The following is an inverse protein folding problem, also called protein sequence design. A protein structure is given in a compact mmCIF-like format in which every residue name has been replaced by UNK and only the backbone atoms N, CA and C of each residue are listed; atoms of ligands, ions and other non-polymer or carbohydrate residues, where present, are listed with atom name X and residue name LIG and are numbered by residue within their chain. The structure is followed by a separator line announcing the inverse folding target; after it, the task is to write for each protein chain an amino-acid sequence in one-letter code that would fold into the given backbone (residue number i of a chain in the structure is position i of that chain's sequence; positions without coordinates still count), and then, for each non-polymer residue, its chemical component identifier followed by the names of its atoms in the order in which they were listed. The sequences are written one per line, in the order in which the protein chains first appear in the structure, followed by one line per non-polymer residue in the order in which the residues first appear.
data_IF_183319526238
#
_entry.id   IF_183319526238
#
_cell.length_a   1.000
_cell.length_b   1.000
_cell.length_c   1.000
_cell.angle_alpha   90.00
_cell.angle_beta   90.00
_cell.angle_gamma   90.00
#
_symmetry.space_group_name_H-M   'P 1'
#
loop_
_entity.id
_entity.type
_entity.pdbx_description
1 polymer ?
#
# COMPACT_ATOMS: atom_id res chain seq x y z
N UNK A 1 -21.21 9.13 23.97
CA UNK A 1 -22.10 7.74 22.38
C UNK A 1 -20.76 8.41 21.54
N UNK A 2 -19.70 7.45 21.35
CA UNK A 2 -19.07 7.55 20.38
C UNK A 2 -19.49 7.61 19.30
N UNK A 3 -19.20 8.56 18.00
CA UNK A 3 -19.62 8.59 16.92
C UNK A 3 -19.09 7.06 15.80
N UNK A 4 -19.82 6.29 15.84
CA UNK A 4 -19.60 5.46 14.85
C UNK A 4 -19.57 5.48 13.44
N UNK A 5 -20.14 6.60 13.26
CA UNK A 5 -20.25 6.46 11.81
C UNK A 5 -18.79 7.53 11.08
N UNK A 6 -18.36 6.91 9.75
CA UNK A 6 -17.17 7.79 8.99
C UNK A 6 -17.97 9.78 8.87
N UNK A 7 -16.69 9.97 9.14
CA UNK A 7 -17.25 12.01 8.70
C UNK A 7 -16.21 12.61 8.37
N UNK A 8 -16.81 13.80 7.55
CA UNK A 8 -15.50 14.58 7.13
C UNK A 8 -15.40 15.64 8.33
N UNK A 9 -14.14 15.43 8.44
CA UNK A 9 -13.21 16.71 8.72
C UNK A 9 -12.23 17.89 8.21
N UNK A 10 -11.71 18.36 8.71
CA UNK A 10 -10.93 19.47 7.82
C UNK A 10 -9.26 19.43 8.76
N UNK A 11 -8.60 19.64 8.19
CA UNK A 11 -7.57 19.70 8.52
C UNK A 11 -6.39 18.66 7.96
N UNK A 12 -4.89 19.62 8.53
CA UNK A 12 -3.20 19.32 7.69
C UNK A 12 -2.75 18.08 8.63
N UNK A 13 -1.62 18.05 8.05
CA UNK A 13 -0.74 16.80 9.05
C UNK A 13 -1.43 15.99 9.34
N UNK A 14 -0.70 15.07 9.73
CA UNK A 14 -0.60 13.49 10.01
C UNK A 14 -1.80 13.50 11.59
N UNK A 15 -1.65 14.79 12.04
CA UNK A 15 -1.57 14.46 13.17
C UNK A 15 -3.07 14.84 13.41
N UNK A 16 -3.76 15.73 12.22
CA UNK A 16 -5.36 15.69 12.22
C UNK A 16 -6.41 14.47 12.09
N UNK A 17 -5.73 12.93 12.25
CA UNK A 17 -6.61 12.10 12.72
C UNK A 17 -6.76 11.64 13.75
N UNK A 18 -7.69 11.80 13.89
CA UNK A 18 -8.15 11.37 15.38
C UNK A 18 -7.54 10.01 15.93
N UNK A 19 -7.44 10.05 17.19
CA UNK A 19 -6.72 8.73 17.69
C UNK A 19 -8.34 7.51 17.38
N UNK A 20 -7.93 6.35 17.21
CA UNK A 20 -9.04 5.42 16.91
C UNK A 20 -9.66 5.36 15.10
N UNK A 21 -8.94 6.42 14.63
CA UNK A 21 -9.94 6.62 13.20
C UNK A 21 -8.49 6.40 12.27
N UNK A 22 -9.31 5.82 10.86
CA UNK A 22 -8.01 5.56 9.76
C UNK A 22 -8.71 6.56 9.00
N UNK A 23 -7.68 7.56 8.46
CA UNK A 23 -8.09 9.12 7.83
C UNK A 23 -7.76 8.96 6.75
N UNK A 24 -8.25 9.48 5.30
CA UNK A 24 -8.38 9.32 3.95
C UNK A 24 -8.18 10.86 3.89
N UNK A 25 -7.02 11.15 3.03
CA UNK A 25 -6.57 12.87 2.57
C UNK A 25 -6.40 13.22 1.29
N UNK A 26 -7.10 13.93 1.05
CA UNK A 26 -7.15 14.43 -0.48
C UNK A 26 -6.06 14.89 -0.99
N UNK A 27 -5.20 14.68 -0.94
CA UNK A 27 -3.76 15.26 -1.34
C UNK A 27 -2.37 14.93 -0.43
N UNK A 28 -1.24 14.67 -1.04
CA UNK A 28 -0.40 14.38 -0.92
C UNK A 28 0.07 14.84 0.53
N UNK A 29 1.24 14.19 1.34
CA UNK A 29 1.84 15.04 2.53
C UNK A 29 0.84 15.53 3.28
N UNK A 30 -0.57 14.48 3.21
CA UNK A 30 -1.62 14.64 4.58
C UNK A 30 -2.32 16.13 4.31
N UNK A 31 -2.99 16.73 2.75
CA UNK A 31 -3.31 17.76 2.72
C UNK A 31 -2.20 19.45 2.78
N UNK A 32 -0.64 18.94 3.44
CA UNK A 32 -0.32 20.18 3.79
C UNK A 32 -0.43 21.63 2.81
N UNK A 33 -0.28 22.59 3.14
CA UNK A 33 -0.43 23.24 1.74
C UNK A 33 -1.41 23.72 1.19
N UNK A 34 -2.73 22.68 1.40
CA UNK A 34 -4.04 22.86 0.93
C UNK A 34 -4.73 24.23 1.48
N UNK A 35 -5.49 24.44 0.76
CA UNK A 35 -6.00 25.48 0.88
C UNK A 35 -7.55 25.52 2.58
N UNK A 36 -7.05 26.16 3.89
CA UNK A 36 -8.20 25.67 4.83
C UNK A 36 -9.78 25.40 4.09
N UNK A 37 -10.74 24.66 5.12
CA UNK A 37 -11.72 24.50 4.44
C UNK A 37 -12.24 24.09 3.00
N UNK A 38 -11.75 24.07 2.34
CA UNK A 38 -11.67 23.36 0.90
C UNK A 38 -11.28 22.66 0.35
N UNK A 39 -9.34 22.34 0.37
CA UNK A 39 -8.77 21.34 -0.08
C UNK A 39 -8.26 20.64 0.85
N UNK A 40 -8.27 20.58 2.52
CA UNK A 40 -7.87 20.48 3.52
C UNK A 40 -8.92 19.19 3.88
N UNK A 41 -9.60 18.45 3.10
CA UNK A 41 -10.95 17.70 3.93
C UNK A 41 -10.25 16.16 4.36
N UNK A 42 -10.40 15.94 5.06
CA UNK A 42 -10.54 14.25 5.54
C UNK A 42 -11.45 13.39 6.16
N UNK A 43 -11.63 12.31 5.61
CA UNK A 43 -12.36 11.27 5.90
C UNK A 43 -11.68 10.52 6.75
N UNK A 44 -12.86 10.91 7.99
CA UNK A 44 -11.94 10.15 9.36
C UNK A 44 -13.13 8.92 9.15
N UNK A 45 -12.72 7.76 9.23
CA UNK A 45 -13.31 6.05 9.37
C UNK A 45 -13.04 5.93 11.01
N UNK A 46 -14.07 5.83 12.11
CA UNK A 46 -13.91 5.20 13.16
C UNK A 46 -13.23 3.49 13.37
N UNK A 47 -12.42 3.05 13.51
CA UNK A 47 -12.16 1.89 14.57
C UNK A 47 -13.74 0.82 14.10
N UNK A 48 -13.79 -0.44 13.40
CA UNK A 48 -14.67 -1.02 13.21
C UNK A 48 -15.97 -0.61 12.47
N UNK A 49 -15.77 0.58 11.73
CA UNK A 49 -16.82 1.17 10.37
C UNK A 49 -15.92 0.97 9.60
N UNK A 50 -17.00 0.81 8.04
CA UNK A 50 -16.85 0.49 6.49
C UNK A 50 -17.18 2.17 5.87
N UNK A 51 -16.49 2.10 5.22
CA UNK A 51 -16.83 2.92 3.59
C UNK A 51 -17.32 2.25 2.40
N UNK A 52 -18.63 2.37 1.82
CA UNK A 52 -18.51 1.60 0.81
C UNK A 52 -18.57 2.62 -0.76
N UNK A 53 -18.67 3.24 -0.55
CA UNK A 53 -18.15 4.62 -1.33
C UNK A 53 -17.92 5.68 -1.02
N UNK A 54 -16.86 6.14 -1.26
CA UNK A 54 -15.87 7.53 -1.10
C UNK A 54 -16.81 8.73 -1.69
N UNK A 55 -17.29 8.95 -2.89
CA UNK A 55 -17.91 9.38 -3.57
C UNK A 55 -19.13 10.02 -2.56
N UNK A 56 -19.83 9.98 -1.84
CA UNK A 56 -20.73 9.96 -0.74
C UNK A 56 -20.36 10.96 0.24
N UNK A 57 -18.87 10.99 0.53
CA UNK A 57 -18.19 11.88 0.76
C UNK A 57 -17.45 12.75 0.41
N UNK A 58 -17.82 12.47 -0.85
CA UNK A 58 -17.07 13.68 -1.54
C UNK A 58 -15.84 13.68 -1.98
N UNK A 59 -15.08 12.41 -1.87
CA UNK A 59 -13.89 11.71 -2.61
C UNK A 59 -14.13 11.25 -3.92
N UNK A 60 -13.63 11.63 -5.15
CA UNK A 60 -14.27 11.16 -6.04
C UNK A 60 -12.84 10.92 -7.07
N UNK A 61 -13.07 9.30 -7.28
CA UNK A 61 -11.68 9.31 -8.36
C UNK A 61 -11.10 9.55 -9.64
N UNK A 62 -12.38 10.36 -9.89
CA UNK A 62 -11.64 11.60 -11.12
C UNK A 62 -10.84 12.64 -10.78
N UNK A 63 -10.09 12.89 -10.23
CA UNK A 63 -9.16 13.50 -9.66
C UNK A 63 -8.74 14.42 -8.18
N UNK A 64 -9.91 13.68 -7.32
CA UNK A 64 -10.49 14.78 -5.92
C UNK A 64 -10.51 13.53 -4.99
N UNK A 65 -9.65 12.61 -5.15
CA UNK A 65 -9.79 10.91 -4.25
C UNK A 65 -9.00 10.84 -3.77
N UNK A 66 -8.37 9.49 -3.19
CA UNK A 66 -7.58 9.49 -1.86
C UNK A 66 -6.13 9.69 -2.40
N UNK A 67 -5.10 10.43 -1.70
CA UNK A 67 -3.73 10.62 -2.31
C UNK A 67 -2.71 10.07 -1.01
N UNK A 68 -3.80 10.29 0.11
CA UNK A 68 -2.38 10.14 1.31
C UNK A 68 -3.49 9.20 2.59
N UNK A 69 -3.08 8.24 3.77
CA UNK A 69 -3.37 8.26 4.26
C UNK A 69 -2.79 7.43 5.97
N UNK A 70 -3.33 8.12 6.92
CA UNK A 70 -2.91 7.71 8.16
C UNK A 70 -3.77 6.58 9.04
N UNK A 71 -3.41 5.59 9.30
CA UNK A 71 -4.15 4.35 10.13
C UNK A 71 -3.88 4.98 11.96
N UNK A 72 -4.42 5.62 12.20
CA UNK A 72 -4.39 5.97 13.71
C UNK A 72 -5.19 4.88 14.72
N UNK A 73 -5.34 3.72 13.94
CA UNK A 73 -5.99 2.79 14.58
C UNK A 73 -5.10 1.45 15.25
N UNK A 74 -5.72 0.91 15.84
CA UNK A 74 -4.95 -0.31 17.27
C UNK A 74 -5.04 -1.58 15.97
N UNK A 75 -5.77 -1.63 14.65
CA UNK A 75 -6.16 -2.55 13.71
C UNK A 75 -5.02 -2.08 12.48
N UNK A 76 -4.93 -3.43 11.51
CA UNK A 76 -4.78 -2.91 9.92
C UNK A 76 -6.01 -2.57 9.36
N UNK A 77 -5.45 -2.49 8.50
CA UNK A 77 -6.83 -1.39 8.10
C UNK A 77 -6.24 -1.66 6.27
N UNK A 78 -7.44 -1.54 5.69
CA UNK A 78 -7.42 -1.32 4.15
C UNK A 78 -8.23 -0.48 3.14
N UNK A 79 -7.53 -0.02 2.30
CA UNK A 79 -8.42 0.62 1.21
C UNK A 79 -8.69 -0.09 -0.11
N UNK A 80 -9.54 -0.29 -0.97
CA UNK A 80 -10.15 -1.03 -1.64
C UNK A 80 -10.14 -0.08 -2.90
N UNK A 81 -10.15 -0.30 -4.45
CA UNK A 81 -10.01 0.13 -5.79
C UNK A 81 -11.23 0.09 -6.16
N UNK A 82 -12.44 -0.50 -5.74
CA UNK A 82 -13.55 -0.13 -6.00
C UNK A 82 -14.56 -0.11 -4.82
N UNK A 83 -16.02 0.17 -5.11
CA UNK A 83 -16.35 0.45 -3.93
C UNK A 83 -17.00 -1.75 -3.60
N UNK A 84 -17.53 -1.15 -2.05
CA UNK A 84 -18.53 -2.23 -1.73
C UNK A 84 -16.84 -2.90 -1.02
N UNK A 85 -15.56 -3.15 -0.87
CA UNK A 85 -14.40 -3.17 -0.40
C UNK A 85 -14.22 -4.49 -1.71
N UNK A 86 -14.01 -3.74 -2.96
CA UNK A 86 -13.48 -5.02 -3.99
C UNK A 86 -12.50 -4.99 -4.82
N UNK A 87 -12.24 -5.60 -5.61
CA UNK A 87 -10.97 -5.07 -6.17
C UNK A 87 -9.93 -5.28 -6.04
N UNK A 88 -8.88 -4.68 -5.91
CA UNK A 88 -7.54 -4.44 -5.06
C UNK A 88 -7.36 -4.04 -3.91
N UNK A 89 -6.66 -4.49 -3.30
CA UNK A 89 -6.34 -3.50 -1.50
C UNK A 89 -5.45 -3.57 -1.70
N UNK A 90 -5.04 -2.69 -0.75
CA UNK A 90 -3.61 -1.70 -0.22
C UNK A 90 -4.42 -2.16 1.39
N UNK A 91 -3.46 -2.82 2.21
CA UNK A 91 -3.73 -2.81 3.36
C UNK A 91 -2.73 -1.26 3.77
N UNK A 92 -3.24 -1.00 5.17
CA UNK A 92 -2.26 -0.01 5.94
C UNK A 92 -1.82 -0.54 7.32
N UNK A 93 -0.95 -0.11 7.39
CA UNK A 93 -0.75 -1.32 8.94
C UNK A 93 -1.15 -0.55 10.24
N UNK A 94 -1.55 -1.13 11.25
CA UNK A 94 -1.74 -0.20 12.46
C UNK A 94 -0.77 0.88 13.00
N UNK A 95 -1.33 2.27 13.06
CA UNK A 95 -0.52 2.87 13.56
C UNK A 95 0.67 3.75 12.85
N UNK A 96 0.79 3.37 11.42
CA UNK A 96 1.29 3.55 10.24
C UNK A 96 0.52 4.85 9.28
N UNK A 97 1.63 5.23 8.03
CA UNK A 97 0.89 6.12 7.47
C UNK A 97 1.58 6.12 6.18
N UNK A 98 0.85 6.76 5.04
CA UNK A 98 1.14 6.70 4.03
C UNK A 98 0.90 7.88 3.18
N UNK A 99 1.88 8.88 3.00
CA UNK A 99 2.06 10.37 2.47
C UNK A 99 1.67 10.86 1.56
N UNK A 100 1.79 9.59 0.33
CA UNK A 100 1.60 9.89 -1.30
C UNK A 100 1.52 8.67 -1.55
N UNK A 101 0.23 8.32 -2.12
CA UNK A 101 -0.04 7.20 -2.77
C UNK A 101 -0.05 7.14 -4.04
N UNK A 102 0.09 8.42 -4.78
CA UNK A 102 1.40 8.24 -6.34
C UNK A 102 2.77 7.26 -5.94
N UNK A 103 2.82 7.47 -4.89
CA UNK A 103 4.56 6.71 -4.94
C UNK A 103 4.00 4.84 -4.80
N UNK A 104 2.90 4.91 -4.62
CA UNK A 104 2.80 3.29 -4.21
C UNK A 104 2.03 2.43 -5.54
N UNK A 105 2.67 1.62 -5.83
CA UNK A 105 2.68 1.09 -7.46
C UNK A 105 0.76 0.02 -7.68
N UNK A 106 0.03 0.21 -8.22
CA UNK A 106 -0.83 -0.51 -8.59
C UNK A 106 -1.11 -0.76 -10.32
N UNK A 107 -1.40 -2.14 -10.11
CA UNK A 107 -0.95 -3.25 -11.66
C UNK A 107 -2.81 -2.46 -12.06
N UNK A 108 -2.45 -2.22 -13.55
CA UNK A 108 -3.58 -1.73 -14.59
C UNK A 108 -4.65 -0.38 -14.14
N UNK A 109 -3.77 0.44 -12.91
CA UNK A 109 -4.09 1.33 -12.67
C UNK A 109 -3.92 2.50 -13.93
N UNK A 110 -4.29 3.77 -14.12
CA UNK A 110 -4.55 4.79 -15.48
C UNK A 110 -3.25 5.11 -15.13
N UNK A 111 -2.77 5.57 -13.88
CA UNK A 111 -1.19 6.56 -13.86
C UNK A 111 -0.25 5.47 -13.18
N UNK A 112 -0.47 3.91 -12.83
CA UNK A 112 0.40 3.14 -12.31
C UNK A 112 0.54 3.14 -10.73
N UNK A 113 -0.41 3.96 -10.00
CA UNK A 113 -0.47 3.75 -8.76
C UNK A 113 -1.42 3.95 -8.12
N UNK A 114 -1.67 4.17 -6.62
CA UNK A 114 -2.78 4.20 -5.93
C UNK A 114 -3.58 5.30 -5.75
N UNK A 115 -2.59 6.47 -6.33
CA UNK A 115 -3.23 7.68 -6.45
C UNK A 115 -4.75 8.01 -6.73
N UNK A 116 -5.42 8.32 -6.19
CA UNK A 116 -7.03 8.49 -6.41
C UNK A 116 -7.57 7.39 -7.12
N UNK A 117 -7.03 6.15 -6.56
CA UNK A 117 -7.66 4.96 -7.28
C UNK A 117 -8.87 3.82 -6.28
N UNK A 118 -8.64 4.63 -4.75
CA UNK A 118 -9.36 4.05 -3.82
C UNK A 118 -10.89 4.59 -3.71
N UNK A 119 -11.70 3.90 -3.49
CA UNK A 119 -12.95 4.03 -3.78
C UNK A 119 -13.69 3.49 -2.44
N UNK A 120 -13.52 2.77 -1.74
CA UNK A 120 -13.91 2.06 -0.67
C UNK A 120 -12.72 1.91 0.39
N UNK A 121 -13.28 1.76 1.79
CA UNK A 121 -12.57 1.49 3.07
C UNK A 121 -12.90 0.45 4.10
N UNK A 122 -12.30 -0.25 4.58
CA UNK A 122 -12.54 -0.75 5.82
C UNK A 122 -11.69 -0.34 6.98
N UNK A 123 -11.89 0.13 7.82
CA UNK A 123 -11.58 0.30 9.59
C UNK A 123 -11.22 -0.90 10.20
N UNK A 124 -10.77 -2.14 9.90
CA UNK A 124 -11.01 -3.36 10.58
C UNK A 124 -10.00 -3.89 9.69
N UNK A 125 -9.82 -5.23 10.54
CA UNK A 125 -8.95 -6.23 10.03
C UNK A 125 -9.18 -7.12 8.79
N UNK A 126 -8.39 -7.00 8.00
CA UNK A 126 -8.35 -6.83 6.54
C UNK A 126 -9.00 -8.45 5.82
N UNK A 127 -10.06 -8.43 5.10
CA UNK A 127 -10.35 -9.24 4.77
C UNK A 127 -10.40 -9.40 2.93
N UNK A 128 -9.56 -10.06 2.50
CA UNK A 128 -9.26 -10.48 1.08
C UNK A 128 -8.75 -11.42 0.88
N UNK A 129 -8.92 -12.12 -0.40
CA UNK A 129 -8.35 -13.37 -0.84
C UNK A 129 -6.57 -13.26 -0.98
N UNK A 130 -6.07 -12.41 -1.18
CA UNK A 130 -4.38 -12.19 -1.82
C UNK A 130 -3.94 -11.23 -0.27
N UNK A 131 -3.23 -12.01 0.46
CA UNK A 131 -2.44 -11.14 1.43
C UNK A 131 -0.74 -11.26 1.28
N UNK A 132 0.05 -10.40 1.47
CA UNK A 132 1.16 -10.37 1.76
C UNK A 132 1.76 -9.68 2.81
N UNK A 133 2.74 -10.86 3.91
CA UNK A 133 3.52 -10.29 4.99
C UNK A 133 4.48 -9.47 4.23
N UNK A 134 5.43 -9.52 5.63
CA UNK A 134 6.53 -8.86 5.11
C UNK A 134 7.57 -8.87 6.64
N UNK A 135 8.61 -9.73 6.32
CA UNK A 135 9.83 -9.82 7.50
C UNK A 135 11.12 -8.99 6.89
N UNK A 136 11.65 -8.63 7.49
CA UNK A 136 13.22 -8.31 7.58
C UNK A 136 13.65 -9.06 7.60
N UNK A 137 15.14 -9.81 7.18
CA UNK A 137 15.82 -10.92 6.91
C UNK A 137 17.46 -10.49 7.48
N UNK A 138 17.56 -8.84 7.14
CA UNK A 138 18.66 -8.28 7.89
C UNK A 138 19.40 -7.10 6.40
N UNK A 139 20.30 -6.27 6.85
CA UNK A 139 21.23 -5.73 5.63
C UNK A 139 22.30 -5.58 6.19
N UNK A 140 22.94 -5.37 5.68
CA UNK A 140 24.66 -5.07 5.85
C UNK A 140 25.01 -4.10 4.33
N UNK A 141 26.40 -3.44 4.55
CA UNK A 141 26.72 -2.49 3.22
C UNK A 141 27.05 -3.01 2.15
N UNK A 142 27.06 -2.52 0.87
CA UNK A 142 27.05 -2.87 -0.60
C UNK A 142 27.43 -2.08 -1.36
N UNK A 143 28.81 -1.84 -1.34
CA UNK A 143 29.54 -0.79 -2.35
C UNK A 143 29.25 0.59 -1.75
N UNK A 144 28.78 1.34 -2.14
CA UNK A 144 28.72 2.67 -1.62
C UNK A 144 27.34 3.01 -1.10
N UNK A 145 26.75 1.67 -1.29
CA UNK A 145 25.44 1.85 -0.30
C UNK A 145 24.74 0.75 0.56
N UNK A 146 23.73 0.58 0.94
CA UNK A 146 23.07 -0.60 1.69
C UNK A 146 22.27 -1.92 1.27
N UNK A 147 22.24 -2.87 1.63
CA UNK A 147 22.05 -3.79 0.97
C UNK A 147 20.51 -4.50 2.52
N UNK A 148 19.41 -4.56 2.02
CA UNK A 148 18.48 -4.64 2.61
C UNK A 148 17.95 -5.84 2.19
N UNK A 149 17.71 -7.26 2.76
CA UNK A 149 16.90 -8.53 2.72
C UNK A 149 15.87 -8.78 3.22
N UNK A 150 14.74 -9.00 2.78
CA UNK A 150 13.18 -8.91 3.22
C UNK A 150 12.68 -10.25 2.33
N UNK A 151 11.98 -11.06 3.19
CA UNK A 151 10.85 -12.37 2.82
C UNK A 151 9.81 -11.60 3.17
N UNK A 152 9.23 -11.46 1.59
CA UNK A 152 7.68 -11.13 1.48
C UNK A 152 6.86 -12.74 1.37
N UNK A 153 5.79 -13.12 2.07
CA UNK A 153 5.02 -14.01 1.97
C UNK A 153 3.51 -13.93 1.93
N UNK A 154 3.16 -14.32 0.63
CA UNK A 154 1.70 -14.31 -0.21
C UNK A 154 0.83 -15.63 -0.04
N UNK A 155 -0.13 -15.10 0.58
CA UNK A 155 -1.39 -16.30 1.17
C UNK A 155 -2.56 -16.21 0.40
N UNK A 156 -2.92 -17.26 -0.15
CA UNK A 156 -4.46 -17.15 -0.79
C UNK A 156 -5.29 -17.66 -0.02
N UNK A 157 -6.46 -16.60 0.66
CA UNK A 157 -7.33 -17.31 1.61
C UNK A 157 -8.74 -18.06 1.40
N UNK A 158 -8.83 -18.20 0.02
CA UNK A 158 -10.43 -19.19 -0.25
C UNK A 158 -9.84 -19.36 -1.97
N UNK A 159 -9.44 -18.90 -2.63
CA UNK A 159 -9.22 -19.38 -3.99
C UNK A 159 -7.67 -18.67 -4.33
N UNK A 160 -7.26 -19.65 -5.42
CA UNK A 160 -5.97 -19.74 -6.49
C UNK A 160 -5.81 -18.82 -6.94
N UNK A 161 -4.72 -17.96 -6.72
CA UNK A 161 -4.19 -16.96 -7.56
C UNK A 161 -3.03 -17.43 -8.25
N UNK A 162 -3.67 -17.30 -9.49
CA UNK A 162 -2.49 -18.19 -10.87
C UNK A 162 -1.54 -16.48 -11.18
N UNK A 163 -2.16 -15.66 -11.34
CA UNK A 163 -1.58 -14.08 -11.94
C UNK A 163 -1.85 -13.17 -10.89
N UNK A 164 -0.42 -13.03 -10.37
CA UNK A 164 -0.47 -11.69 -9.23
C UNK A 164 0.65 -11.15 -9.57
N UNK A 165 0.16 -9.78 -8.74
CA UNK A 165 1.57 -8.81 -8.41
C UNK A 165 1.73 -8.26 -7.09
N UNK A 166 3.00 -7.80 -6.58
CA UNK A 166 3.16 -8.17 -5.48
C UNK A 166 4.12 -6.42 -5.65
N UNK A 167 3.63 -5.66 -4.46
CA UNK A 167 4.70 -4.04 -4.89
C UNK A 167 4.18 -3.47 -3.44
N UNK A 168 5.48 -2.18 -3.47
CA UNK A 168 5.64 -1.38 -2.56
C UNK A 168 6.34 -0.21 -2.74
N UNK A 169 6.69 0.84 -2.52
CA UNK A 169 6.53 2.57 -2.82
C UNK A 169 7.44 2.80 -1.86
N UNK A 170 6.87 4.68 -2.22
CA UNK A 170 7.83 5.34 -1.09
C UNK A 170 9.27 5.29 -0.92
N UNK A 171 10.25 4.85 -2.03
CA UNK A 171 11.64 4.66 -1.77
C UNK A 171 12.27 5.38 -2.01
N UNK A 172 13.28 5.93 -1.08
CA UNK A 172 14.38 7.00 -1.84
C UNK A 172 14.90 7.00 -3.18
N UNK A 173 15.59 8.12 -3.34
CA UNK A 173 15.99 8.29 -4.66
C UNK A 173 17.07 7.61 -4.36
N UNK A 174 17.90 6.83 -5.75
CA UNK A 174 18.63 5.64 -5.42
C UNK A 174 18.55 4.51 -5.15
N UNK A 175 17.46 3.97 -4.83
CA UNK A 175 17.27 2.86 -4.51
C UNK A 175 17.07 1.65 -5.98
N UNK A 176 17.39 0.60 -5.53
CA UNK A 176 16.81 -0.53 -6.80
C UNK A 176 16.86 -1.78 -6.10
N UNK A 177 16.20 -2.68 -6.79
CA UNK A 177 16.64 -4.25 -6.77
C UNK A 177 18.01 -3.99 -6.68
N UNK A 178 18.96 -5.42 -5.80
CA UNK A 178 20.10 -5.72 -5.95
C UNK A 178 20.06 -6.33 -7.84
N UNK A 179 21.19 -6.50 -8.19
CA UNK A 179 21.35 -7.59 -9.40
C UNK A 179 21.75 -9.17 -8.94
N UNK A 180 21.82 -9.49 -8.07
CA UNK A 180 21.84 -10.88 -7.49
C UNK A 180 20.12 -11.52 -7.87
N UNK A 181 19.32 -10.59 -6.94
CA UNK A 181 17.65 -10.37 -7.22
C UNK A 181 17.10 -10.81 -8.28
N UNK A 182 17.88 -9.59 -9.08
CA UNK A 182 16.98 -9.85 -10.71
C UNK A 182 17.64 -10.74 -11.59
N UNK A 183 19.01 -11.17 -11.44
CA UNK A 183 19.22 -12.20 -12.47
C UNK A 183 18.61 -13.58 -11.64
N UNK A 184 18.04 -13.82 -10.69
CA UNK A 184 17.24 -15.04 -9.84
C UNK A 184 16.12 -14.99 -9.92
N UNK A 185 15.36 -14.02 -9.86
CA UNK A 185 13.87 -13.88 -9.96
C UNK A 185 13.26 -14.45 -11.47
N UNK A 186 12.28 -15.79 -10.94
CA UNK A 186 11.64 -16.01 -11.59
C UNK A 186 10.51 -15.43 -12.47
N UNK A 187 9.85 -14.39 -11.78
CA UNK A 187 8.97 -13.70 -12.59
C UNK A 187 9.10 -12.46 -13.35
N UNK A 188 8.41 -11.40 -13.12
CA UNK A 188 8.42 -10.29 -14.17
C UNK A 188 8.81 -9.27 -12.87
N UNK A 189 9.36 -8.55 -13.66
CA UNK A 189 9.72 -7.04 -12.83
C UNK A 189 9.31 -6.05 -13.84
N UNK A 190 8.28 -5.64 -13.01
CA UNK A 190 7.51 -4.79 -13.96
C UNK A 190 8.18 -2.99 -13.46
N UNK A 191 8.58 -3.15 -12.20
CA UNK A 191 9.22 -1.81 -11.44
C UNK A 191 10.39 -2.41 -10.80
N UNK A 192 11.64 -2.00 -10.74
CA UNK A 192 12.68 -2.01 -10.01
C UNK A 192 13.30 -1.40 -8.87
N UNK A 193 12.74 -0.51 -8.42
CA UNK A 193 12.72 0.82 -7.40
C UNK A 193 13.79 1.90 -8.26
N UNK A 194 14.01 2.25 -9.25
CA UNK A 194 14.62 2.80 -9.52
C UNK A 194 13.76 4.46 -10.16
N UNK A 195 12.75 4.11 -10.12
CA UNK A 195 11.20 5.14 -10.02
C UNK A 195 10.63 5.25 -8.76
N UNK A 196 11.23 5.05 -7.75
CA UNK A 196 10.54 5.50 -6.39
C UNK A 196 9.92 4.25 -5.85
N UNK A 197 9.34 2.62 -6.83
CA UNK A 197 8.89 1.65 -6.52
C UNK A 197 9.20 0.35 -6.71
N UNK A 198 8.77 -0.78 -6.49
CA UNK A 198 9.19 -2.06 -7.11
C UNK A 198 7.81 -2.53 -7.23
N UNK A 199 7.55 -3.67 -8.31
CA UNK A 199 6.48 -3.92 -8.58
C UNK A 199 6.49 -5.48 -9.04
N UNK A 200 6.57 -6.41 -8.74
CA UNK A 200 7.02 -8.08 -9.69
C UNK A 200 5.55 -8.51 -9.53
N UNK A 201 6.10 -9.54 -10.83
CA UNK A 201 4.86 -10.10 -11.36
C UNK A 201 4.94 -11.67 -11.23
N UNK A 202 3.92 -12.67 -11.40
CA UNK A 202 3.44 -13.87 -11.84
C UNK A 202 4.51 -13.70 -13.27
N UNK A 203 5.24 -15.10 -13.53
CA UNK A 203 5.62 -15.38 -14.88
C UNK A 203 4.60 -15.16 -15.56
N UNK A 204 4.71 -14.38 -17.03
CA UNK A 204 3.83 -14.68 -18.18
C UNK A 204 2.79 -15.44 -18.41
N UNK A 205 4.17 -16.65 -18.34
CA UNK A 205 3.74 -18.43 -18.61
C UNK A 205 2.82 -19.23 -18.02
N UNK A 206 2.64 -18.56 -16.24
CA UNK A 206 2.28 -19.49 -15.04
C UNK A 206 2.86 -20.38 -14.63
N UNK A 207 2.88 -20.81 -13.80
CA UNK A 207 3.72 -21.75 -12.68
C UNK A 207 4.12 -21.12 -11.33
N UNK A 208 3.54 -20.30 -10.76
CA UNK A 208 4.04 -19.94 -9.50
C UNK A 208 2.66 -19.36 -9.35
N UNK A 209 1.88 -20.01 -8.76
CA UNK A 209 0.51 -19.65 -7.87
C UNK A 209 0.66 -19.56 -6.34
N UNK A 210 -1.01 -18.65 -6.00
CA UNK A 210 -0.75 -19.05 -4.67
C UNK A 210 -1.56 -19.46 -4.33
N UNK A 211 -1.81 -20.66 -3.43
CA UNK A 211 -2.65 -21.78 -3.57
C UNK A 211 -3.02 -21.49 -1.93
N UNK A 212 -4.72 -21.35 -1.76
CA UNK A 212 -4.87 -21.52 -0.30
C UNK A 212 -4.59 -22.68 0.06
N UNK A 213 -3.74 -22.41 1.50
CA UNK A 213 -3.05 -23.21 2.66
C UNK A 213 -1.53 -23.74 2.44
N UNK A 214 -0.90 -22.59 1.18
CA UNK A 214 0.01 -23.04 0.85
C UNK A 214 0.82 -21.44 0.23
N UNK A 215 1.39 -20.95 1.26
CA UNK A 215 2.49 -19.55 1.46
C UNK A 215 3.51 -19.91 0.02
N UNK A 216 3.63 -18.20 -0.70
CA UNK A 216 4.47 -18.49 -1.58
C UNK A 216 5.22 -17.23 -1.07
N UNK A 217 6.60 -17.85 -0.47
CA UNK A 217 7.66 -16.54 -0.14
C UNK A 217 8.62 -16.12 -1.61
N UNK A 218 8.80 -14.97 -1.21
CA UNK A 218 9.58 -14.01 -2.30
C UNK A 218 11.16 -13.83 -1.31
N UNK A 219 12.39 -14.00 -1.46
CA UNK A 219 13.58 -13.88 -0.77
C UNK A 219 13.74 -12.11 -1.77
N UNK A 220 13.59 -11.34 -1.56
CA UNK A 220 13.87 -9.99 -2.05
C UNK A 220 15.22 -9.24 -1.40
N UNK A 221 16.24 -8.27 -2.45
CA UNK A 221 17.21 -7.04 -1.84
C UNK A 221 16.76 -5.90 -2.82
N UNK A 222 16.85 -5.31 -1.67
CA UNK A 222 16.63 -4.12 -2.10
C UNK A 222 17.99 -3.23 -1.69
N UNK A 223 18.82 -2.32 -2.84
CA UNK A 223 19.99 -1.78 -2.45
C UNK A 223 19.29 -0.63 -2.49
N UNK A 224 19.58 0.50 -1.36
CA UNK A 224 19.15 1.11 -0.80
C UNK A 224 20.44 2.50 -1.06
N UNK A 225 20.68 3.76 -1.20
CA UNK A 225 21.71 4.78 -1.17
C UNK A 225 22.20 4.94 0.13
N UNK A 226 22.05 4.69 1.39
CA UNK A 226 22.34 4.64 2.76
C UNK A 226 21.66 3.78 3.93
N UNK A 227 21.85 3.65 4.81
CA UNK A 227 21.49 2.61 6.41
C UNK A 227 20.42 3.17 6.30
N UNK A 228 19.50 2.95 6.74
CA UNK A 228 18.38 3.76 7.90
C UNK A 228 17.06 2.93 8.40
N UNK A 229 16.62 2.95 9.60
CA UNK A 229 16.00 2.27 10.38
C UNK A 229 14.38 2.20 9.49
N UNK A 230 14.09 3.50 8.47
CA UNK A 230 13.31 3.43 7.82
C UNK A 230 13.10 2.43 6.81
N UNK A 231 14.07 1.79 6.55
CA UNK A 231 13.80 0.79 5.27
C UNK A 231 13.73 -0.61 6.14
N UNK A 232 13.59 -0.51 7.21
CA UNK A 232 13.61 -1.79 8.06
C UNK A 232 12.09 -2.54 7.72
N UNK A 233 11.17 -1.57 7.18
CA UNK A 233 9.77 -1.91 7.01
C UNK A 233 9.76 -1.54 5.47
N UNK A 234 9.27 -2.00 4.36
CA UNK A 234 8.36 -1.23 2.81
C UNK A 234 6.99 -0.84 3.68
N UNK A 235 6.77 0.35 2.60
CA UNK A 235 5.45 0.91 2.27
C UNK A 235 5.00 0.65 1.59
N UNK A 236 3.89 0.51 1.94
CA UNK A 236 2.53 0.46 0.61
C UNK A 236 2.32 -0.84 0.32
N UNK A 237 2.93 -1.61 0.80
CA UNK A 237 3.15 -3.54 0.65
C UNK A 237 1.66 -3.80 0.14
N UNK A 238 1.64 -4.33 -0.93
CA UNK A 238 0.22 -4.84 -1.46
C UNK A 238 0.81 -5.51 -2.57
N UNK A 239 -0.77 -6.90 -3.02
CA UNK A 239 -0.68 -8.36 -3.53
C UNK A 239 -1.52 -7.49 -3.91
N UNK A 240 -2.20 -8.11 -5.68
CA UNK A 240 -3.31 -7.98 -6.59
C UNK A 240 -2.86 -9.19 -7.44
N UNK A 241 -4.48 -9.53 -7.17
CA UNK A 241 -4.82 -10.70 -7.99
C UNK A 241 -5.20 -10.19 -9.48
N UNK A 242 -4.29 -10.35 -10.42
CA UNK A 242 -4.67 -10.07 -11.82
C UNK A 242 -5.93 -11.19 -12.45
N UNK A 243 -6.95 -10.61 -13.37
CA UNK A 243 -7.21 -11.13 -14.10
C UNK A 243 -7.23 -12.12 -15.37
#
# INVERSE_FOLDING_TARGET
MSDKEPKLIYGQGAEACPEGNFCLYRATGFNVGQTPGRGDKILAIPMGAYVNNFSEYGFDHSGDGVSGVVNNTVEDNALFSAANQQGHSLPVDRGTSIANLAAIPMAGSPNGSWNDQAQSALASRFVGNLRVDQELRGHWAEGPGHLYSYRLTMYAEDTRVTRWTVGFGALPGGTSLSKSFIDAFWGEILRNGTDGAVLLGSPAGGGHSVDPGTALPLDIQVLYPDENPAYERLIGLNAQQLG
#
